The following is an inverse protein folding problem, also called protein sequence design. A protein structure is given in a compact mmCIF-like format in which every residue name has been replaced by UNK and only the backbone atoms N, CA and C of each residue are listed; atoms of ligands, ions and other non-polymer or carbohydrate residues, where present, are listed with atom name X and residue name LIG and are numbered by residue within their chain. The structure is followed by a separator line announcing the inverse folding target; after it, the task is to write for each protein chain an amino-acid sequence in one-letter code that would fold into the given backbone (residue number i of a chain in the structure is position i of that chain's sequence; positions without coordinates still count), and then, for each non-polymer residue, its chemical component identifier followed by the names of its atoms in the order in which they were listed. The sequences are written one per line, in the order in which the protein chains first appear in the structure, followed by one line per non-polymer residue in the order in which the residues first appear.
data_IF_369304134713
#
_entry.id   IF_369304134713
#
_cell.length_a   1.000
_cell.length_b   1.000
_cell.length_c   1.000
_cell.angle_alpha   90.00
_cell.angle_beta   90.00
_cell.angle_gamma   90.00
#
_symmetry.space_group_name_H-M   'P 1'
#
loop_
_entity.id
_entity.type
_entity.pdbx_description
1 polymer ?
#
# COMPACT_ATOMS: atom_id res chain seq x y z
N UNK A 1 -19.02 5.42 15.54
CA UNK A 1 -18.22 4.88 15.58
C UNK A 1 -17.62 4.20 14.20
N UNK A 2 -17.76 4.13 13.28
CA UNK A 2 -16.82 3.82 12.05
C UNK A 2 -16.25 4.61 12.06
N UNK A 3 -16.46 6.45 11.85
CA UNK A 3 -15.24 7.43 11.15
C UNK A 3 -14.63 7.33 11.82
N UNK A 4 -14.77 7.28 13.42
CA UNK A 4 -13.83 7.90 14.24
C UNK A 4 -11.99 7.22 14.00
N UNK A 5 -12.00 6.12 13.63
CA UNK A 5 -10.98 5.24 13.50
C UNK A 5 -10.05 5.42 11.88
N UNK A 6 -11.08 5.59 10.83
CA UNK A 6 -10.32 5.95 9.54
C UNK A 6 -9.23 6.78 9.66
N UNK A 7 -9.07 7.80 10.17
CA UNK A 7 -8.10 8.62 10.63
C UNK A 7 -6.29 8.33 11.16
N UNK A 8 -6.93 6.68 11.81
CA UNK A 8 -5.73 6.44 12.73
C UNK A 8 -5.19 5.25 11.69
N UNK A 9 -3.68 5.09 11.89
CA UNK A 9 -3.21 4.04 11.07
C UNK A 9 -3.44 3.00 11.51
N UNK A 10 -3.62 1.37 10.84
CA UNK A 10 -3.90 -0.11 10.92
C UNK A 10 -2.79 -0.25 12.33
N UNK A 11 -1.33 0.51 12.15
CA UNK A 11 -0.54 0.24 12.72
C UNK A 11 -0.66 0.51 14.56
N UNK A 12 -1.13 1.31 14.61
CA UNK A 12 -1.60 1.88 15.68
C UNK A 12 -2.78 1.59 16.61
N UNK A 13 -3.71 0.99 15.60
CA UNK A 13 -4.51 0.38 16.07
C UNK A 13 -4.69 -1.58 16.63
N UNK A 14 -3.50 -2.04 15.92
CA UNK A 14 -2.96 -3.42 15.58
C UNK A 14 -1.71 -3.32 15.52
N UNK A 15 -1.08 -3.53 17.06
CA UNK A 15 0.26 -2.83 16.93
C UNK A 15 0.48 -4.60 16.98
N UNK A 16 1.77 -4.59 16.32
CA UNK A 16 2.83 -6.42 16.52
C UNK A 16 2.84 -6.15 17.71
N UNK A 17 2.61 -7.62 18.13
CA UNK A 17 3.53 -8.27 19.71
C UNK A 17 4.89 -8.84 19.23
N UNK A 18 5.89 -7.95 20.35
CA UNK A 18 6.99 -8.57 20.05
C UNK A 18 7.38 -9.98 20.67
N UNK A 19 7.80 -11.05 19.96
CA UNK A 19 8.20 -12.27 20.36
C UNK A 19 9.09 -12.24 21.99
N UNK A 20 10.20 -11.77 21.59
CA UNK A 20 11.38 -11.49 22.47
C UNK A 20 11.91 -12.62 22.76
N UNK A 21 11.26 -13.73 22.27
CA UNK A 21 11.95 -15.46 22.43
C UNK A 21 11.95 -15.77 20.91
N UNK A 22 12.76 -17.12 21.15
CA UNK A 22 12.43 -17.96 20.04
C UNK A 22 11.41 -18.91 20.04
N UNK A 23 11.11 -19.49 21.33
CA UNK A 23 9.36 -20.02 21.47
C UNK A 23 8.30 -19.41 21.31
N UNK A 24 8.60 -17.89 20.95
CA UNK A 24 7.32 -17.01 20.64
C UNK A 24 6.77 -17.44 19.05
N UNK A 25 8.78 -17.52 18.34
CA UNK A 25 8.25 -17.40 16.87
C UNK A 25 7.64 -18.43 16.14
N UNK A 26 6.53 -18.23 15.55
CA UNK A 26 6.02 -19.40 14.88
C UNK A 26 6.84 -19.77 14.29
N UNK A 27 7.19 -21.23 14.34
CA UNK A 27 8.20 -22.62 13.38
C UNK A 27 7.49 -22.94 12.26
N UNK A 28 6.28 -22.03 11.47
CA UNK A 28 6.09 -22.13 9.98
C UNK A 28 6.87 -21.12 9.22
N UNK A 29 7.53 -20.66 10.21
CA UNK A 29 8.75 -19.42 9.31
C UNK A 29 10.52 -20.19 9.29
N UNK A 30 10.40 -21.02 9.63
CA UNK A 30 11.93 -22.00 9.64
C UNK A 30 12.45 -21.80 10.55
N UNK A 31 14.12 -21.94 10.40
CA UNK A 31 14.76 -22.07 11.47
C UNK A 31 15.87 -21.26 11.04
N UNK A 32 16.16 -20.22 9.99
CA UNK A 32 17.54 -19.53 9.88
C UNK A 32 16.75 -18.21 8.94
N UNK A 33 16.96 -17.31 9.46
CA UNK A 33 16.46 -15.66 9.62
C UNK A 33 17.69 -14.87 8.86
N UNK A 34 17.55 -14.12 7.94
CA UNK A 34 18.50 -12.94 7.13
C UNK A 34 17.65 -11.75 7.90
N UNK A 35 18.93 -10.82 8.35
CA UNK A 35 18.35 -9.90 8.30
C UNK A 35 18.69 -8.87 7.23
N UNK A 36 18.35 -7.90 7.19
CA UNK A 36 18.29 -6.52 6.30
C UNK A 36 19.68 -6.35 5.87
N UNK A 37 20.30 -6.43 6.28
CA UNK A 37 21.93 -6.29 6.04
C UNK A 37 22.32 -7.55 5.59
N UNK A 38 22.21 -8.65 5.42
CA UNK A 38 22.41 -10.17 5.14
C UNK A 38 22.64 -11.12 6.47
N UNK A 39 23.00 -10.43 7.77
CA UNK A 39 23.20 -11.10 8.76
C UNK A 39 22.47 -12.18 8.99
N UNK A 40 22.84 -13.45 9.34
CA UNK A 40 22.32 -14.49 9.95
C UNK A 40 21.61 -15.24 11.06
N UNK A 41 20.91 -15.03 11.83
CA UNK A 41 20.24 -15.45 13.03
C UNK A 41 19.37 -16.74 13.07
N UNK A 42 19.98 -18.06 13.64
CA UNK A 42 19.44 -18.99 13.63
C UNK A 42 18.67 -18.89 15.01
N UNK A 43 17.87 -20.02 15.09
CA UNK A 43 16.56 -20.39 16.09
C UNK A 43 17.39 -20.38 16.75
N UNK A 44 17.82 -19.80 18.25
CA UNK A 44 18.16 -20.50 19.31
C UNK A 44 19.25 -19.42 19.88
N UNK A 45 19.78 -18.23 18.62
CA UNK A 45 20.08 -17.71 18.72
C UNK A 45 20.25 -15.85 19.56
N UNK A 46 21.45 -15.77 20.09
CA UNK A 46 20.76 -14.19 20.96
C UNK A 46 20.34 -13.39 20.07
N UNK A 47 19.40 -12.31 20.13
CA UNK A 47 18.94 -10.94 19.29
C UNK A 47 18.56 -10.15 20.27
N UNK A 48 18.43 -9.35 19.65
CA UNK A 48 17.90 -7.78 20.62
C UNK A 48 16.45 -7.28 19.94
N UNK A 49 15.76 -7.42 20.30
CA UNK A 49 14.51 -6.79 19.28
C UNK A 49 14.55 -5.56 18.58
N UNK A 50 15.33 -4.99 19.77
CA UNK A 50 15.56 -3.21 19.08
C UNK A 50 16.53 -3.24 17.88
N UNK A 51 16.97 -4.32 17.35
CA UNK A 51 18.13 -4.08 16.60
C UNK A 51 17.17 -4.29 15.11
N UNK A 52 17.42 -2.45 14.17
CA UNK A 52 16.80 -2.48 12.93
C UNK A 52 17.15 -3.16 11.77
N UNK A 53 18.26 -4.11 11.85
CA UNK A 53 18.68 -5.15 11.17
C UNK A 53 17.54 -6.60 10.84
N UNK A 54 17.08 -6.83 12.00
CA UNK A 54 16.05 -7.28 12.11
C UNK A 54 15.13 -7.24 11.09
N UNK A 55 14.67 -8.79 10.26
CA UNK A 55 13.67 -8.76 9.96
C UNK A 55 12.12 -8.40 10.22
N UNK A 56 10.73 -7.80 9.90
CA UNK A 56 9.74 -7.75 10.79
C UNK A 56 8.86 -8.09 11.51
N UNK A 57 9.50 -9.86 11.30
CA UNK A 57 9.06 -11.19 12.32
C UNK A 57 9.66 -11.07 13.46
N UNK A 58 10.88 -10.95 13.61
CA UNK A 58 11.98 -10.37 14.82
C UNK A 58 11.80 -9.47 15.24
N UNK A 59 11.75 -8.25 14.05
CA UNK A 59 11.45 -6.82 14.97
C UNK A 59 10.06 -6.28 15.50
N UNK A 60 10.30 -4.87 15.84
CA UNK A 60 9.20 -4.73 16.07
C UNK A 60 8.02 -3.63 15.27
N UNK A 61 8.61 -3.94 13.94
CA UNK A 61 7.60 -3.10 13.13
C UNK A 61 5.94 -3.95 12.76
N UNK A 62 5.16 -3.82 12.23
CA UNK A 62 3.76 -5.05 12.43
C UNK A 62 3.87 -4.96 10.27
N UNK A 63 3.15 -6.01 10.50
CA UNK A 63 3.18 -5.91 8.96
C UNK A 63 1.46 -5.69 8.94
N UNK A 64 1.20 -4.98 7.79
CA UNK A 64 0.01 -4.76 7.81
C UNK A 64 -0.63 -5.08 6.31
N UNK A 65 -1.49 -5.92 6.47
CA UNK A 65 -2.21 -6.52 5.40
C UNK A 65 -3.41 -5.72 4.67
N UNK A 66 -3.75 -4.65 3.76
CA UNK A 66 -4.50 -4.09 3.27
C UNK A 66 -5.67 -4.68 2.10
N UNK A 67 -6.58 -4.03 2.07
CA UNK A 67 -7.16 -3.89 1.23
C UNK A 67 -7.48 -2.83 -0.01
N UNK A 68 -6.41 -2.83 -1.15
CA UNK A 68 -6.20 -1.68 -1.59
C UNK A 68 -7.92 -1.32 -1.78
N UNK A 69 -8.16 0.54 -2.14
CA UNK A 69 -9.52 0.99 -2.40
C UNK A 69 -9.74 0.31 -4.17
N UNK A 70 -11.04 0.16 -4.16
CA UNK A 70 -11.71 -0.22 -5.72
C UNK A 70 -11.14 0.63 -7.01
N UNK A 71 -11.07 2.27 -6.61
CA UNK A 71 -10.67 3.43 -6.56
C UNK A 71 -8.67 3.48 -7.43
N UNK A 72 -8.21 2.99 -6.19
CA UNK A 72 -6.78 2.70 -6.77
C UNK A 72 -6.06 1.42 -7.12
N UNK A 73 -7.15 0.54 -7.89
CA UNK A 73 -6.79 -0.26 -8.46
C UNK A 73 -5.77 -0.13 -9.48
N UNK A 74 -5.01 -1.13 -10.52
CA UNK A 74 -4.27 -0.66 -11.62
C UNK A 74 -3.35 0.85 -11.54
N UNK A 75 -3.56 1.68 -10.20
CA UNK A 75 -2.52 2.77 -10.19
C UNK A 75 -1.34 2.37 -9.20
N UNK A 76 -1.27 1.50 -9.10
CA UNK A 76 0.08 0.66 -8.66
C UNK A 76 1.85 1.03 -8.94
N UNK A 77 2.61 1.60 -8.68
CA UNK A 77 3.74 2.04 -9.12
C UNK A 77 4.46 1.28 -10.52
N UNK A 78 4.54 -0.18 -9.97
CA UNK A 78 4.83 -1.40 -11.26
C UNK A 78 3.66 -1.14 -12.56
N UNK A 79 2.27 -0.54 -12.47
CA UNK A 79 1.49 -0.54 -13.25
C UNK A 79 1.40 0.78 -14.11
N UNK A 80 1.92 2.13 -12.65
CA UNK A 80 1.64 2.87 -13.81
C UNK A 80 3.18 4.31 -14.28
N UNK A 81 4.41 3.06 -13.98
CA UNK A 81 5.86 3.65 -14.33
C UNK A 81 5.52 2.24 -15.63
N UNK A 82 7.08 3.10 -16.06
CA UNK A 82 7.89 2.08 -17.18
C UNK A 82 8.74 1.19 -16.29
N UNK A 83 8.63 -0.28 -17.20
CA UNK A 83 9.53 -0.95 -16.37
C UNK A 83 10.82 -0.81 -16.04
N UNK A 84 11.59 0.28 -17.09
CA UNK A 84 13.02 0.55 -16.40
C UNK A 84 13.26 1.69 -15.27
N UNK A 85 12.07 2.53 -15.46
CA UNK A 85 11.56 3.29 -14.47
C UNK A 85 11.32 2.69 -12.73
N UNK A 86 10.86 1.85 -12.99
CA UNK A 86 10.07 0.47 -11.49
C UNK A 86 11.50 0.00 -11.37
N UNK A 87 11.73 -0.46 -12.02
CA UNK A 87 13.67 -1.61 -11.84
C UNK A 87 14.58 -0.79 -11.10
N UNK A 88 14.53 1.00 -11.24
CA UNK A 88 15.53 1.77 -10.96
C UNK A 88 15.05 1.86 -9.39
N UNK A 89 14.24 1.80 -9.50
CA UNK A 89 13.65 1.76 -7.77
C UNK A 89 13.49 0.34 -6.79
N UNK A 90 13.28 -0.29 -7.51
CA UNK A 90 13.12 -2.06 -7.22
C UNK A 90 14.59 -2.50 -6.63
N UNK A 91 15.25 -2.63 -7.98
CA UNK A 91 16.42 -3.48 -7.88
C UNK A 91 17.68 -2.71 -6.53
N UNK A 92 17.68 -1.68 -6.30
CA UNK A 92 18.39 -1.60 -5.03
C UNK A 92 18.19 -1.69 -3.93
N UNK A 93 16.40 -1.69 -3.75
CA UNK A 93 16.08 -2.67 -2.25
C UNK A 93 16.54 -3.53 -2.55
N UNK A 94 16.30 -4.24 -2.91
CA UNK A 94 16.33 -5.86 -3.12
C UNK A 94 17.76 -5.93 -2.52
N UNK A 95 18.92 -5.04 -3.33
CA UNK A 95 20.01 -5.47 -3.25
C UNK A 95 20.86 -5.04 -2.01
N UNK A 96 20.05 -4.00 -1.57
CA UNK A 96 20.73 -3.30 0.01
C UNK A 96 19.78 -4.64 1.23
N UNK A 97 18.91 -4.66 0.77
CA UNK A 97 18.61 -6.40 1.65
C UNK A 97 18.86 -7.44 1.77
N UNK A 98 20.64 -7.97 0.89
CA UNK A 98 21.11 -8.96 0.33
C UNK A 98 19.98 -10.22 -0.06
N UNK A 99 19.11 -9.80 -1.29
CA UNK A 99 18.35 -10.86 -2.02
C UNK A 99 17.14 -11.51 -0.33
N UNK A 100 17.16 -10.65 1.02
CA UNK A 100 16.18 -11.18 1.82
C UNK A 100 14.77 -10.71 2.22
N UNK A 101 13.73 -11.27 1.84
CA UNK A 101 12.45 -10.79 2.40
C UNK A 101 12.70 -9.85 3.76
N UNK A 102 12.29 -8.97 3.70
CA UNK A 102 12.20 -7.79 5.16
C UNK A 102 10.90 -8.22 6.00
N UNK A 103 9.82 -8.75 5.66
CA UNK A 103 9.04 -9.42 6.44
C UNK A 103 9.20 -10.63 7.29
N UNK A 104 9.51 -11.99 6.38
CA UNK A 104 10.14 -12.92 7.33
C UNK A 104 11.10 -13.46 7.18
N UNK A 105 12.39 -12.54 6.81
CA UNK A 105 13.94 -13.15 6.67
C UNK A 105 14.09 -13.90 5.46
N UNK A 106 13.70 -14.33 4.83
CA UNK A 106 14.35 -15.96 4.07
C UNK A 106 14.48 -14.90 3.20
N UNK A 107 15.86 -15.85 2.42
CA UNK A 107 16.72 -15.53 1.01
C UNK A 107 15.85 -15.83 0.02
N UNK A 108 15.51 -15.32 -0.99
CA UNK A 108 14.91 -15.59 -1.98
C UNK A 108 15.48 -15.24 -3.57
N UNK A 109 15.56 -15.87 -4.25
CA UNK A 109 16.16 -15.77 -5.80
C UNK A 109 15.21 -14.58 -6.22
N UNK A 110 14.51 -14.43 -6.29
CA UNK A 110 13.42 -13.57 -6.46
C UNK A 110 12.36 -12.80 -5.72
N UNK A 111 12.48 -11.68 -5.65
CA UNK A 111 11.51 -10.66 -4.35
C UNK A 111 11.02 -9.92 -5.04
N UNK A 112 9.65 -9.55 -4.59
CA UNK A 112 8.92 -8.60 -5.17
C UNK A 112 9.10 -7.19 -4.06
N UNK A 113 8.57 -5.69 -4.92
CA UNK A 113 9.07 -4.93 -3.87
C UNK A 113 7.54 -4.41 -3.65
N UNK A 114 7.08 -4.31 -2.66
CA UNK A 114 5.34 -3.71 -1.94
C UNK A 114 5.49 -2.42 -1.88
N UNK A 115 4.79 -1.69 -2.13
CA UNK A 115 4.25 -0.05 -1.54
C UNK A 115 3.79 -0.47 -0.46
N UNK A 116 4.02 0.81 0.09
CA UNK A 116 3.63 1.05 1.62
C UNK A 116 2.66 2.19 1.87
N UNK A 117 1.43 2.20 1.86
CA UNK A 117 0.42 3.30 1.60
C UNK A 117 0.25 3.51 3.05
N UNK A 118 -0.43 5.08 3.27
CA UNK A 118 -1.19 5.43 4.56
C UNK A 118 -1.98 6.59 3.02
N UNK A 119 -3.29 6.71 3.58
CA UNK A 119 -4.62 6.92 3.41
C UNK A 119 -4.90 8.46 4.36
N UNK A 120 -5.06 9.59 3.60
CA UNK A 120 -5.73 10.96 4.42
C UNK A 120 -7.13 10.77 3.33
N UNK A 121 -7.85 10.97 4.55
CA UNK A 121 -9.30 11.43 4.09
C UNK A 121 -9.64 12.95 4.40
N UNK A 122 -10.10 13.71 3.30
CA UNK A 122 -9.94 15.19 3.00
C UNK A 122 -11.66 15.54 3.26
N UNK A 123 -11.71 16.41 4.01
CA UNK A 123 -13.15 17.22 4.22
C UNK A 123 -13.13 18.70 3.38
N UNK A 124 -14.21 19.13 3.29
CA UNK A 124 -14.59 21.12 3.12
C UNK A 124 -14.08 21.71 4.69
N UNK A 125 -14.30 22.75 4.44
CA UNK A 125 -14.01 23.74 5.56
C UNK A 125 -15.04 23.68 6.82
N UNK A 126 -16.23 22.68 6.33
CA UNK A 126 -17.08 22.36 7.55
C UNK A 126 -17.28 21.02 7.54
N UNK A 127 -15.95 20.68 7.92
CA UNK A 127 -15.43 18.99 7.94
C UNK A 127 -16.80 17.94 7.03
N UNK A 128 -17.44 18.22 6.21
CA UNK A 128 -17.72 17.38 5.34
C UNK A 128 -16.73 16.78 4.42
N UNK A 129 -16.78 15.22 4.07
CA UNK A 129 -15.94 14.27 3.60
C UNK A 129 -16.32 14.94 1.95
N UNK A 130 -15.06 14.83 1.38
CA UNK A 130 -14.74 14.65 -0.37
C UNK A 130 -14.78 13.97 -1.07
N UNK A 131 -15.13 13.91 -1.91
CA UNK A 131 -15.08 12.43 -3.02
C UNK A 131 -13.67 12.39 -3.52
N UNK A 132 -12.76 12.87 -2.60
CA UNK A 132 -11.32 12.79 -2.81
C UNK A 132 -10.24 12.83 -1.63
N UNK A 133 -9.00 11.59 -1.97
CA UNK A 133 -8.16 11.56 -0.45
C UNK A 133 -7.14 11.72 -0.61
N UNK A 134 -5.85 11.53 -0.17
CA UNK A 134 -4.70 11.25 -0.46
C UNK A 134 -4.26 10.17 -0.23
N UNK A 135 -3.26 9.41 -1.05
CA UNK A 135 -2.77 7.70 -0.88
C UNK A 135 -1.02 8.09 -0.83
N UNK A 136 -0.41 8.19 0.38
CA UNK A 136 1.38 8.82 0.65
C UNK A 136 1.73 7.76 0.68
N UNK A 137 3.03 7.56 -0.41
CA UNK A 137 3.47 7.10 -0.02
C UNK A 137 4.54 6.53 0.98
N UNK A 138 4.58 5.95 2.26
CA UNK A 138 5.41 5.90 3.24
C UNK A 138 7.09 5.06 2.96
N UNK A 139 6.94 4.01 2.10
CA UNK A 139 8.06 3.52 1.47
C UNK A 139 7.84 2.32 0.89
N UNK A 140 9.17 1.76 0.28
CA UNK A 140 8.70 0.65 -0.45
C UNK A 140 9.31 -0.40 0.45
N UNK A 141 9.40 -2.14 0.37
CA UNK A 141 9.59 -3.10 1.33
C UNK A 141 9.50 -4.12 -0.02
N UNK A 142 10.66 -4.77 -0.01
CA UNK A 142 11.29 -6.30 -0.74
C UNK A 142 10.62 -7.41 0.43
N UNK A 143 9.68 -8.21 -0.45
CA UNK A 143 9.25 -9.12 -0.01
C UNK A 143 9.07 -10.48 -0.97
N UNK A 144 8.80 -11.81 -0.27
CA UNK A 144 8.80 -13.04 -0.85
C UNK A 144 7.52 -12.76 -1.67
N UNK A 145 7.51 -13.78 -2.59
CA UNK A 145 5.89 -14.14 -2.65
C UNK A 145 5.29 -14.11 -1.76
N UNK A 146 5.12 -15.42 -0.50
CA UNK A 146 4.52 -15.56 0.12
C UNK A 146 3.94 -14.66 1.07
N UNK A 147 4.75 -13.31 1.31
CA UNK A 147 4.87 -12.32 2.53
C UNK A 147 4.12 -11.02 1.65
N UNK A 148 4.30 -11.25 0.55
CA UNK A 148 3.67 -9.92 -0.48
C UNK A 148 2.26 -10.55 -0.51
N UNK A 149 1.60 -11.44 -0.83
CA UNK A 149 0.44 -12.00 -0.52
C UNK A 149 -0.73 -11.18 0.63
N UNK A 150 0.72 -11.21 1.61
CA UNK A 150 -0.24 -10.23 3.26
C UNK A 150 -0.76 -9.04 2.74
N UNK A 151 -0.18 -8.03 1.82
CA UNK A 151 -0.26 -6.80 1.85
C UNK A 151 -1.51 -6.61 0.41
N UNK A 152 -1.98 -7.72 -0.10
CA UNK A 152 -3.10 -7.85 -1.17
C UNK A 152 -4.27 -8.69 -1.08
N UNK A 153 -4.63 -8.57 0.38
CA UNK A 153 -6.15 -9.20 0.98
C UNK A 153 -6.61 -9.25 -0.19
N UNK A 154 -7.02 -8.39 -1.02
CA UNK A 154 -8.69 -8.70 -1.65
C UNK A 154 -8.17 -9.65 -2.86
N UNK A 155 -7.16 -9.33 -3.06
CA UNK A 155 -6.60 -10.83 -4.18
C UNK A 155 -6.40 -11.87 -3.62
N UNK A 156 -5.84 -12.33 -2.30
CA UNK A 156 -6.05 -13.47 -1.73
C UNK A 156 -7.83 -13.55 -1.58
N UNK A 157 -8.67 -12.94 -1.25
CA UNK A 157 -10.09 -12.99 -0.91
C UNK A 157 -10.48 -13.68 -2.51
N UNK A 158 -10.28 -12.94 -3.46
CA UNK A 158 -10.68 -13.89 -4.56
C UNK A 158 -10.65 -14.77 -5.02
N UNK A 159 -9.43 -15.38 -4.70
CA UNK A 159 -8.46 -16.57 -4.73
C UNK A 159 -8.85 -17.60 -4.04
N UNK A 160 -10.10 -17.15 -2.92
CA UNK A 160 -9.88 -17.83 -1.82
C UNK A 160 -8.67 -18.64 -0.97
N UNK A 161 -8.20 -18.09 -0.94
CA UNK A 161 -7.00 -18.02 0.17
C UNK A 161 -7.13 -17.11 1.60
N UNK A 162 -8.00 -15.89 1.64
CA UNK A 162 -8.02 -14.81 2.58
C UNK A 162 -7.47 -15.48 3.69
N UNK A 163 -8.03 -16.72 4.15
CA UNK A 163 -7.53 -17.24 5.44
C UNK A 163 -6.47 -18.17 5.84
N UNK A 164 -5.81 -18.49 4.63
CA UNK A 164 -4.37 -18.72 4.59
C UNK A 164 -3.88 -17.93 5.27
N UNK A 165 -3.65 -16.21 4.28
CA UNK A 165 -2.65 -15.09 3.97
C UNK A 165 -3.07 -14.52 5.91
N UNK A 166 -4.31 -14.64 5.78
CA UNK A 166 -4.86 -14.10 7.50
C UNK A 166 -4.20 -14.35 8.70
N UNK A 167 -4.36 -15.90 8.53
CA UNK A 167 -3.41 -16.98 9.38
C UNK A 167 -1.46 -16.61 9.22
N UNK A 168 -1.14 -16.52 8.04
CA UNK A 168 0.03 -15.86 8.14
C UNK A 168 0.49 -14.47 8.82
N UNK A 169 -0.59 -13.73 8.53
CA UNK A 169 -0.29 -12.51 8.96
C UNK A 169 -0.76 -12.25 10.46
N UNK A 170 -1.29 -13.16 10.84
CA UNK A 170 -1.25 -13.09 12.17
C UNK A 170 -0.14 -13.54 13.24
N UNK A 171 0.26 -14.50 12.20
CA UNK A 171 0.94 -15.19 12.98
C UNK A 171 2.57 -14.46 12.44
N UNK A 172 2.68 -13.65 11.65
CA UNK A 172 4.08 -12.93 12.02
C UNK A 172 3.78 -11.59 12.64
N UNK A 173 2.58 -11.14 12.57
CA UNK A 173 2.18 -9.98 13.98
C UNK A 173 2.51 -10.52 15.50
N UNK A 174 2.05 -12.04 15.88
CA UNK A 174 2.12 -12.31 16.99
C UNK A 174 0.30 -11.82 17.41
N UNK A 175 -0.30 -11.60 16.58
CA UNK A 175 -2.01 -11.38 16.79
C UNK A 175 -2.96 -12.55 17.96
N UNK A 176 -3.21 -12.31 18.44
CA UNK A 176 -4.23 -13.50 18.70
C UNK A 176 -5.49 -13.46 18.00
N UNK A 177 -5.82 -14.97 18.06
CA UNK A 177 -6.62 -14.60 16.87
C UNK A 177 -8.36 -13.86 16.85
N UNK A 178 -8.54 -13.55 18.14
CA UNK A 178 -9.67 -12.26 18.59
C UNK A 178 -8.83 -11.03 17.76
N UNK A 179 -7.86 -10.90 17.85
CA UNK A 179 -7.44 -9.83 17.56
C UNK A 179 -7.14 -9.69 15.59
N UNK A 180 -7.22 -11.21 15.76
CA UNK A 180 -6.74 -11.07 14.16
C UNK A 180 -8.12 -10.58 13.16
N UNK A 181 -9.17 -11.43 13.91
CA UNK A 181 -10.75 -11.11 13.25
C UNK A 181 -11.03 -9.98 13.54
N UNK A 182 -10.94 -9.42 14.29
CA UNK A 182 -10.92 -7.20 14.85
C UNK A 182 -10.32 -6.59 13.37
N UNK A 183 -9.19 -7.49 13.28
CA UNK A 183 -8.42 -6.55 12.34
C UNK A 183 -8.56 -7.07 10.81
N UNK A 184 -9.51 -8.11 10.45
CA UNK A 184 -9.74 -8.30 9.15
C UNK A 184 -11.40 -7.43 9.15
N UNK A 185 -11.97 -7.19 10.06
CA UNK A 185 -13.20 -6.77 9.93
C UNK A 185 -13.29 -5.28 9.79
N UNK A 186 -11.88 -4.65 10.40
CA UNK A 186 -11.62 -3.78 10.04
C UNK A 186 -10.82 -2.72 8.80
N UNK A 187 -10.20 -3.49 8.34
CA UNK A 187 -10.01 -3.61 6.86
C UNK A 187 -10.84 -3.67 5.99
N UNK A 188 -11.98 -4.74 5.80
CA UNK A 188 -13.39 -4.40 5.25
C UNK A 188 -14.03 -3.68 5.49
N UNK A 189 -14.21 -2.76 6.81
CA UNK A 189 -14.65 -1.63 6.81
C UNK A 189 -14.15 -0.53 5.99
N UNK A 190 -12.48 -0.36 6.34
CA UNK A 190 -12.23 1.02 5.99
C UNK A 190 -12.10 0.48 4.14
N UNK A 191 -11.86 -0.35 3.82
CA UNK A 191 -12.08 -0.50 2.39
C UNK A 191 -13.30 -0.23 1.55
N UNK A 192 -14.14 -0.25 2.26
CA UNK A 192 -15.71 -0.22 1.96
C UNK A 192 -15.90 1.59 1.67
N UNK A 193 -15.20 2.16 2.78
CA UNK A 193 -15.66 3.58 2.78
C UNK A 193 -14.48 4.49 1.88
N UNK A 194 -13.22 4.17 1.63
CA UNK A 194 -11.90 3.83 0.65
C UNK A 194 -11.97 3.73 -0.73
N UNK A 195 -12.97 2.80 -0.91
CA UNK A 195 -13.75 2.64 -2.36
C UNK A 195 -14.58 3.80 -2.75
N UNK A 196 -15.14 4.96 -2.00
CA UNK A 196 -15.76 5.41 -2.55
C UNK A 196 -15.06 6.75 -2.52
N UNK A 197 -13.88 7.24 -2.72
CA UNK A 197 -12.46 7.99 -2.60
C UNK A 197 -11.85 7.61 -3.94
N UNK A 198 -11.86 9.02 -4.71
CA UNK A 198 -10.71 8.39 -5.50
C UNK A 198 -9.72 9.35 -5.30
N UNK A 199 -7.90 8.20 -5.00
CA UNK A 199 -6.98 8.87 -4.43
C UNK A 199 -5.83 9.91 -5.20
N UNK A 200 -5.61 10.72 -5.30
CA UNK A 200 -4.17 11.26 -5.68
C UNK A 200 -2.88 10.54 -4.77
N UNK A 201 -1.77 10.48 -5.26
CA UNK A 201 -1.05 9.97 -4.64
C UNK A 201 -0.04 11.03 -4.50
N UNK A 202 0.24 10.90 -3.53
CA UNK A 202 1.68 11.73 -2.84
C UNK A 202 2.85 10.77 -2.62
N UNK A 203 3.58 11.01 -3.41
CA UNK A 203 5.18 9.90 -3.76
C UNK A 203 6.54 10.53 -2.71
N UNK A 204 6.24 11.90 -1.99
CA UNK A 204 7.61 11.91 -0.99
C UNK A 204 8.08 10.83 -0.70
N UNK A 205 7.52 9.87 -0.32
CA UNK A 205 8.07 8.77 0.39
C UNK A 205 9.34 8.08 -0.09
N UNK A 206 9.58 8.60 -1.46
CA UNK A 206 10.54 7.83 -2.62
C UNK A 206 11.32 8.91 -3.42
N UNK A 207 12.52 8.74 -3.70
CA UNK A 207 13.21 9.36 -4.43
C UNK A 207 13.55 8.78 -5.38
N UNK A 208 13.59 9.15 -6.67
CA UNK A 208 13.96 8.56 -8.00
C UNK A 208 15.48 8.99 -8.47
N UNK A 209 16.45 8.04 -8.86
CA UNK A 209 17.44 8.37 -9.35
C UNK A 209 18.26 8.85 -10.34
N UNK A 210 16.61 9.31 -11.69
CA UNK A 210 16.78 10.13 -12.41
C UNK A 210 16.24 11.47 -12.35
N UNK A 211 16.14 11.85 -11.44
CA UNK A 211 15.30 12.91 -10.51
C UNK A 211 13.46 13.27 -10.95
N UNK A 212 13.25 12.07 -11.59
CA UNK A 212 11.88 11.86 -12.11
C UNK A 212 11.09 10.57 -11.99
N UNK A 213 10.03 10.60 -12.03
CA UNK A 213 9.22 9.08 -12.31
C UNK A 213 8.72 8.86 -14.29
N UNK A 214 9.15 7.99 -14.88
CA UNK A 214 8.92 7.98 -16.17
C UNK A 214 7.58 6.80 -16.31
N UNK A 215 6.38 7.25 -16.79
CA UNK A 215 4.83 7.06 -16.59
C UNK A 215 5.10 6.46 -17.83
N UNK A 216 4.56 5.43 -17.82
CA UNK A 216 4.06 3.95 -19.32
C UNK A 216 3.09 4.58 -19.77
N UNK A 217 3.23 4.36 -20.90
CA UNK A 217 2.39 4.82 -22.56
C UNK A 217 0.36 4.42 -22.26
N UNK A 218 0.95 3.32 -21.35
CA UNK A 218 -0.83 3.27 -21.53
C UNK A 218 -1.54 4.26 -20.52
N UNK A 219 -0.74 5.51 -20.00
CA UNK A 219 -1.70 6.28 -19.13
C UNK A 219 -1.24 7.71 -20.07
N UNK A 220 -2.69 8.22 -19.83
CA UNK A 220 -3.08 9.85 -20.66
C UNK A 220 -3.59 10.91 -19.37
N UNK A 221 -3.12 12.05 -19.92
CA UNK A 221 -3.32 13.16 -18.78
C UNK A 221 -5.11 13.48 -19.25
N UNK A 222 -6.15 13.83 -18.76
CA UNK A 222 -6.86 14.26 -18.82
C UNK A 222 -6.69 16.02 -18.24
N UNK A 223 -7.92 16.61 -19.04
CA UNK A 223 -8.13 18.23 -18.86
C UNK A 223 -7.78 18.65 -17.87
N UNK A 224 -8.08 18.06 -17.03
CA UNK A 224 -8.29 18.43 -15.33
C UNK A 224 -7.24 17.86 -14.47
N UNK A 225 -6.08 17.55 -15.27
CA UNK A 225 -4.64 17.03 -14.78
C UNK A 225 -4.37 15.48 -14.48
N UNK A 226 -5.65 14.43 -14.37
CA UNK A 226 -5.85 13.39 -13.73
C UNK A 226 -5.16 12.26 -14.83
N UNK A 227 -4.25 11.52 -14.24
CA UNK A 227 -3.69 10.34 -15.32
C UNK A 227 -4.66 9.26 -15.33
N UNK A 228 -5.46 8.54 -15.90
CA UNK A 228 -6.07 7.77 -16.64
C UNK A 228 -5.68 6.39 -17.35
N UNK A 229 -5.80 5.44 -17.38
CA UNK A 229 -5.49 4.12 -17.91
C UNK A 229 -6.61 3.18 -17.68
N UNK A 230 -6.69 2.83 -19.02
CA UNK A 230 -8.03 1.12 -19.14
C UNK A 230 -6.98 -0.04 -18.35
N UNK A 231 -6.98 -0.73 -17.20
CA UNK A 231 -6.36 -1.53 -16.57
C UNK A 231 -7.02 -2.89 -16.94
N UNK A 232 -7.78 -3.14 -17.97
CA UNK A 232 -8.25 -4.38 -18.49
C UNK A 232 -9.87 -4.25 -17.41
N UNK A 233 -9.99 -4.18 -16.20
CA UNK A 233 -11.12 -4.82 -15.25
C UNK A 233 -11.84 -3.56 -15.03
N UNK A 234 -10.95 -2.31 -14.87
CA UNK A 234 -11.58 -0.79 -14.41
C UNK A 234 -10.23 0.41 -15.00
N UNK A 235 -11.49 1.27 -14.97
CA UNK A 235 -10.54 2.56 -15.53
C UNK A 235 -9.95 2.86 -14.26
N UNK A 236 -8.85 3.13 -14.25
CA UNK A 236 -7.15 4.15 -13.50
C UNK A 236 -7.65 5.26 -13.20
N UNK A 237 -7.97 6.17 -12.15
CA UNK A 237 -7.91 7.54 -12.18
C UNK A 237 -7.46 7.69 -11.34
N UNK A 238 -5.65 8.78 -11.13
CA UNK A 238 -5.44 9.30 -10.08
C UNK A 238 -4.55 10.26 -10.79
N UNK A 239 -3.76 11.14 -9.56
CA UNK A 239 -3.26 12.35 -9.62
C UNK A 239 -1.26 12.17 -9.08
N UNK A 240 -0.35 12.30 -9.70
CA UNK A 240 0.74 12.33 -8.91
C UNK A 240 1.08 13.45 -8.30
N UNK A 241 1.43 13.84 -6.96
CA UNK A 241 1.94 15.01 -6.76
C UNK A 241 3.31 14.95 -5.72
N UNK A 242 3.99 15.63 -5.30
CA UNK A 242 5.38 15.78 -4.28
C UNK A 242 6.57 14.80 -5.10
N UNK A 243 6.94 14.43 -6.38
CA UNK A 243 7.88 13.73 -7.17
C UNK A 243 7.53 14.29 -9.04
N UNK A 244 8.78 14.68 -9.34
CA UNK A 244 8.89 14.99 -10.62
C UNK A 244 8.67 14.16 -11.71
N UNK A 245 7.84 13.88 -12.54
CA UNK A 245 7.44 12.92 -13.62
C UNK A 245 7.07 12.94 -15.00
N UNK A 246 7.12 12.29 -15.89
CA UNK A 246 6.58 12.47 -17.28
C UNK A 246 6.59 11.57 -17.93
N UNK A 247 5.75 11.29 -19.52
CA UNK A 247 5.30 10.09 -20.14
C UNK A 247 7.14 9.59 -20.79
N UNK A 248 6.71 8.46 -21.38
CA UNK A 248 7.75 7.61 -22.32
C UNK A 248 8.12 8.70 -22.99
N UNK A 249 8.75 8.86 -23.76
CA UNK A 249 9.42 9.63 -25.00
C UNK A 249 9.47 11.22 -24.47
N UNK A 250 8.81 11.83 -23.48
CA UNK A 250 9.20 13.18 -23.11
C UNK A 250 10.52 13.68 -22.45
N UNK A 251 10.80 14.59 -22.85
CA UNK A 251 12.15 14.95 -22.34
C UNK A 251 11.86 16.17 -21.06
N UNK A 252 11.44 16.61 -21.22
CA UNK A 252 10.71 17.67 -19.92
C UNK A 252 10.08 17.22 -19.14
N UNK A 253 10.74 17.36 -17.55
CA UNK A 253 9.98 16.88 -16.01
C UNK A 253 8.56 18.14 -16.13
N UNK A 254 7.58 17.58 -15.46
CA UNK A 254 5.90 17.99 -14.94
C UNK A 254 6.89 18.00 -13.52
N UNK A 255 6.61 19.63 -13.37
CA UNK A 255 6.90 20.01 -11.87
C UNK A 255 5.98 19.85 -10.75
N UNK A 256 6.23 19.20 -10.13
CA UNK A 256 5.29 18.42 -9.20
C UNK A 256 4.62 19.05 -8.08
N UNK A 257 5.51 20.51 -7.96
CA UNK A 257 4.73 21.46 -6.77
C UNK A 257 3.87 22.39 -7.49
N UNK A 258 3.70 22.33 -8.61
CA UNK A 258 2.65 22.99 -9.56
C UNK A 258 1.15 22.38 -9.46
N UNK A 259 1.03 21.07 -9.35
CA UNK A 259 -0.35 20.20 -9.07
C UNK A 259 -0.56 20.25 -7.79
N UNK A 260 -1.41 21.32 -7.41
CA UNK A 260 -2.20 21.38 -5.83
C UNK A 260 -3.80 21.19 -6.77
N UNK A 261 -4.26 19.77 -6.75
CA UNK A 261 -5.52 19.77 -6.96
C UNK A 261 -6.37 21.15 -6.44
N UNK A 262 -7.26 21.69 -7.90
CA UNK A 262 -8.19 22.95 -7.71
C UNK A 262 -9.11 22.23 -7.17
N UNK A 263 -9.37 21.93 -5.84
CA UNK A 263 -10.57 21.05 -5.75
C UNK A 263 -11.68 22.21 -5.68
N UNK A 264 -12.42 22.50 -6.80
CA UNK A 264 -13.39 23.50 -6.77
C UNK A 264 -14.49 21.92 -5.88
N UNK A 265 -15.49 22.19 -4.89
CA UNK A 265 -16.56 21.71 -4.44
C UNK A 265 -17.23 21.64 -5.54
N UNK A 266 -18.22 20.26 -5.55
CA UNK A 266 -19.02 20.44 -6.82
C UNK A 266 -20.42 21.22 -6.60
N UNK A 267 -20.66 22.26 -7.21
CA UNK A 267 -21.67 23.37 -7.22
C UNK A 267 -22.85 22.90 -6.66
N UNK A 268 -23.41 23.15 -5.85
CA UNK A 268 -24.72 22.33 -5.57
C UNK A 268 -25.56 22.38 -6.62
N UNK A 269 -26.19 21.00 -7.41
CA UNK A 269 -26.84 21.19 -8.46
C UNK A 269 -28.56 21.64 -7.96
N UNK A 270 -28.36 22.57 -7.73
CA UNK A 270 -30.00 23.18 -7.82
C UNK A 270 -31.09 22.06 -8.17
N UNK A 271 -31.76 21.74 -6.73
CA UNK A 271 -32.76 20.41 -6.86
C UNK A 271 -33.94 20.96 -7.57
N UNK A 272 -33.84 21.02 -9.10
CA UNK A 272 -35.15 21.62 -9.82
C UNK A 272 -35.20 20.73 -10.92
N UNK A 273 -35.96 19.61 -10.45
CA UNK A 273 -37.15 18.78 -11.73
C UNK A 273 -37.40 17.58 -11.26
N UNK A 274 -38.59 17.49 -11.36
CA UNK A 274 -39.23 15.94 -10.26
C UNK A 274 -38.82 15.02 -10.99
N UNK A 275 -39.07 13.87 -10.41
CA UNK A 275 -39.07 12.71 -10.14
C UNK A 275 -40.17 12.16 -11.29
N UNK A 276 -39.82 11.10 -12.19
CA UNK A 276 -40.73 10.41 -12.90
C UNK A 276 -41.29 9.09 -12.09
N UNK A 277 -41.78 8.73 -11.44
CA UNK A 277 -42.25 7.48 -11.29
C UNK A 277 -41.95 6.19 -12.07
N UNK A 278 -42.14 5.08 -11.22
CA UNK A 278 -41.99 3.71 -11.90
C UNK A 278 -40.73 3.41 -12.35
N UNK A 279 -39.99 1.96 -11.94
CA UNK A 279 -39.60 1.07 -12.58
C UNK A 279 -39.67 -0.26 -11.91
N UNK A 280 -40.21 -1.20 -11.91
CA UNK A 280 -40.18 -2.35 -11.34
C UNK A 280 -39.07 -3.35 -12.24
N UNK A 281 -38.82 -3.92 -11.06
CA UNK A 281 -37.35 -5.02 -11.48
C UNK A 281 -36.36 -4.74 -10.95
#
# INVERSE_FOLDING_TARGET
MKIMNMGKKLSDLFPKRKFGKWENVPSSFGNVFYGKDGAVYNRGDAFSVDDKRLPFILGSAPVIGELIPRSSWGSSLANLLTKTSWDKLRHPIIEKHSNSCQACGTKKNTLDVHEIWNYEFLSDDNDKPLNWGIQHLEGLVCVCKECHEMFHLGLAYSNNRLDEVMERLRAINGWTPTAAQKYCNEVFDRWDEASKIHWILDLSGISHPDGGLTIAKKWEINGNGFLIANTGRITSKTMITNINWKFYGEKEWRDATIYKPTITPPTPKNKGKKVPESLDI
#
